data_IF_621659411050
#
_entry.id   IF_621659411050
#
_cell.length_a   1.000
_cell.length_b   1.000
_cell.length_c   1.000
_cell.angle_alpha   90.00
_cell.angle_beta   90.00
_cell.angle_gamma   90.00
#
_symmetry.space_group_name_H-M   'P 1'
#
loop_
_entity.id
_entity.type
_entity.pdbx_description
1 polymer ?
#
# COMPACT_ATOMS: atom_id res chain seq x y z
N UNK A 1 -25.47 -33.38 37.02
CA UNK A 1 -24.28 -33.13 37.63
C UNK A 1 -22.83 -33.54 37.16
N UNK A 2 -22.03 -33.20 36.30
CA UNK A 2 -20.42 -32.91 36.41
C UNK A 2 -20.55 -32.05 35.13
N UNK A 3 -20.16 -30.77 35.34
CA UNK A 3 -19.64 -29.59 34.31
C UNK A 3 -17.98 -29.90 34.07
N UNK A 4 -18.70 -29.42 32.28
CA UNK A 4 -17.20 -29.77 31.39
C UNK A 4 -17.14 -28.46 30.84
N UNK A 5 -16.15 -27.57 31.29
CA UNK A 5 -15.84 -26.37 31.02
C UNK A 5 -15.33 -26.77 29.35
N UNK A 6 -16.42 -25.82 28.40
CA UNK A 6 -16.04 -26.00 26.92
C UNK A 6 -15.67 -24.03 27.16
N UNK A 7 -13.85 -24.08 26.58
CA UNK A 7 -13.72 -22.64 26.29
C UNK A 7 -13.96 -22.07 25.38
N UNK A 8 -14.96 -20.70 25.94
CA UNK A 8 -15.17 -19.79 25.40
C UNK A 8 -13.92 -19.21 24.37
N UNK A 9 -14.27 -19.30 23.07
CA UNK A 9 -14.23 -19.38 21.82
C UNK A 9 -14.50 -17.41 21.80
N UNK A 10 -13.49 -16.43 22.12
CA UNK A 10 -13.37 -15.16 22.16
C UNK A 10 -13.25 -15.04 20.50
N UNK A 11 -14.85 -14.63 20.75
CA UNK A 11 -15.20 -14.17 19.33
C UNK A 11 -15.20 -12.35 19.68
N UNK A 12 -13.83 -12.23 18.99
CA UNK A 12 -12.91 -10.76 19.23
C UNK A 12 -14.33 -10.02 18.28
N UNK A 13 -14.67 -8.81 18.79
CA UNK A 13 -16.05 -8.13 18.52
C UNK A 13 -15.69 -7.52 17.21
N UNK A 14 -16.52 -7.58 15.85
CA UNK A 14 -17.38 -6.74 15.23
C UNK A 14 -17.54 -5.06 15.15
N UNK A 15 -16.78 -4.38 15.96
CA UNK A 15 -16.62 -2.98 15.85
C UNK A 15 -15.38 -2.24 15.27
N UNK A 16 -15.47 -2.70 13.65
CA UNK A 16 -14.47 -1.50 13.18
C UNK A 16 -15.31 -0.35 12.57
N UNK A 17 -15.37 0.52 13.11
CA UNK A 17 -15.01 2.06 13.02
C UNK A 17 -14.24 2.44 11.39
N UNK A 18 -14.21 1.52 10.35
CA UNK A 18 -13.90 2.62 9.51
C UNK A 18 -14.26 3.84 9.27
N UNK A 19 -13.28 5.01 9.64
CA UNK A 19 -13.76 6.25 9.63
C UNK A 19 -13.47 6.24 8.47
N UNK A 20 -14.32 6.91 7.70
CA UNK A 20 -15.00 7.39 6.00
C UNK A 20 -13.14 8.60 6.09
N UNK A 21 -12.30 7.73 5.35
CA UNK A 21 -11.16 8.39 4.81
C UNK A 21 -11.37 9.95 4.48
N UNK A 22 -10.99 10.86 5.58
CA UNK A 22 -11.10 12.16 5.24
C UNK A 22 -10.30 12.29 4.43
N UNK A 23 -11.04 12.93 2.78
CA UNK A 23 -10.65 13.40 1.90
C UNK A 23 -9.78 15.05 3.19
N UNK A 24 -8.68 15.04 3.17
CA UNK A 24 -7.52 16.41 3.52
C UNK A 24 -7.75 16.52 2.06
N UNK A 25 -8.22 17.48 1.19
CA UNK A 25 -8.26 18.17 -0.33
C UNK A 25 -6.75 18.48 0.10
N UNK A 26 -5.61 17.96 -1.04
CA UNK A 26 -4.29 18.53 -1.05
C UNK A 26 -4.51 17.07 -2.24
N UNK A 27 -4.00 17.88 -3.28
CA UNK A 27 -3.84 17.82 -4.64
C UNK A 27 -3.66 15.85 -4.55
N UNK A 28 -4.76 15.29 -5.59
CA UNK A 28 -4.63 14.53 -6.20
C UNK A 28 -3.36 14.66 -7.08
N UNK A 29 -2.19 12.97 -7.08
CA UNK A 29 -1.04 12.95 -7.46
C UNK A 29 -0.90 13.44 -9.02
N UNK A 30 -0.18 15.15 -8.85
CA UNK A 30 -0.21 15.70 -9.82
C UNK A 30 1.75 15.31 -10.75
N UNK A 31 1.96 13.88 -10.56
CA UNK A 31 3.32 13.47 -11.13
C UNK A 31 3.66 12.16 -10.96
N UNK A 32 4.74 11.44 -11.83
CA UNK A 32 4.59 10.26 -11.55
C UNK A 32 6.42 9.82 -11.85
N UNK A 33 6.34 9.10 -10.84
CA UNK A 33 8.29 8.68 -10.41
C UNK A 33 8.22 7.19 -10.91
N UNK A 34 9.40 7.07 -11.22
CA UNK A 34 9.82 5.34 -11.68
C UNK A 34 10.63 4.89 -10.25
N UNK A 35 10.24 3.71 -9.88
CA UNK A 35 10.86 2.78 -8.77
C UNK A 35 10.82 1.43 -9.39
N UNK A 36 11.43 0.86 -8.70
CA UNK A 36 11.46 -0.71 -8.86
C UNK A 36 11.13 -1.66 -8.13
N UNK A 37 9.80 -2.47 -8.26
CA UNK A 37 9.72 -3.53 -7.20
C UNK A 37 10.36 -5.10 -7.03
N UNK A 38 11.22 -5.78 -6.52
CA UNK A 38 11.14 -6.80 -6.32
C UNK A 38 10.91 -7.81 -5.30
N UNK A 39 10.98 -8.69 -5.99
CA UNK A 39 10.43 -9.85 -5.24
C UNK A 39 11.96 -10.66 -3.95
N UNK A 40 11.22 -9.92 -2.52
CA UNK A 40 12.13 -10.39 -1.54
C UNK A 40 13.26 -11.74 -1.94
N UNK A 41 12.38 -12.99 -1.67
CA UNK A 41 13.21 -14.02 -2.27
C UNK A 41 13.51 -14.60 -3.06
N UNK A 42 12.68 -14.30 -4.59
CA UNK A 42 13.37 -14.74 -5.57
C UNK A 42 14.52 -13.76 -6.60
N UNK A 43 13.89 -12.52 -5.81
CA UNK A 43 15.08 -11.33 -6.65
C UNK A 43 14.46 -10.69 -8.26
N UNK A 44 13.11 -11.79 -8.56
CA UNK A 44 12.60 -11.22 -9.54
C UNK A 44 12.19 -9.87 -9.17
N UNK A 45 12.30 -8.85 -10.40
CA UNK A 45 11.89 -8.24 -10.75
C UNK A 45 11.48 -7.48 -11.68
N UNK A 46 10.66 -5.59 -11.13
CA UNK A 46 10.61 -5.04 -11.91
C UNK A 46 9.93 -3.56 -11.85
N UNK A 47 10.83 -2.83 -13.31
CA UNK A 47 10.73 -1.17 -12.74
C UNK A 47 9.23 -0.73 -13.81
N UNK A 48 8.87 0.27 -12.76
CA UNK A 48 7.67 0.77 -12.86
C UNK A 48 7.49 2.28 -12.78
N UNK A 49 6.29 3.02 -13.54
CA UNK A 49 6.42 3.88 -13.41
C UNK A 49 4.69 4.62 -12.78
N UNK A 50 4.73 5.13 -11.34
CA UNK A 50 3.66 5.31 -10.56
C UNK A 50 3.52 6.94 -10.46
N UNK A 51 1.83 6.86 -10.07
CA UNK A 51 1.50 7.96 -9.95
C UNK A 51 1.77 8.30 -8.35
N UNK A 52 2.18 9.55 -7.82
CA UNK A 52 2.91 9.44 -6.96
C UNK A 52 1.49 10.11 -5.90
N UNK A 53 0.28 9.41 -4.99
CA UNK A 53 -0.42 9.52 -4.31
C UNK A 53 -0.52 9.54 -3.00
N UNK A 54 -0.02 10.60 -2.22
CA UNK A 54 -0.39 11.19 -0.90
C UNK A 54 -1.64 10.66 -0.36
N UNK A 55 -2.58 10.74 -0.81
CA UNK A 55 -3.87 9.99 -0.56
C UNK A 55 -4.45 8.51 -0.11
N UNK A 56 -3.69 7.80 -1.13
CA UNK A 56 -3.39 6.43 -1.17
C UNK A 56 -2.28 5.95 0.12
N UNK A 57 -2.94 5.11 0.99
CA UNK A 57 -2.44 4.60 2.34
C UNK A 57 -1.12 3.66 1.57
N UNK A 58 -1.50 2.92 0.86
CA UNK A 58 -0.79 2.10 0.14
C UNK A 58 -0.16 2.01 -1.13
N UNK A 59 1.08 1.46 -1.69
CA UNK A 59 1.38 1.69 -2.58
C UNK A 59 0.60 0.16 -3.42
N UNK A 60 -0.34 0.55 -4.87
CA UNK A 60 -1.07 0.15 -5.53
C UNK A 60 -0.81 -0.46 -6.71
N UNK A 61 -0.77 -1.45 -7.31
CA UNK A 61 0.11 -1.92 -8.12
C UNK A 61 -1.00 -3.41 -8.86
N UNK A 62 -1.25 -3.04 -10.28
CA UNK A 62 -1.57 -4.39 -10.97
C UNK A 62 -1.60 -5.84 -10.68
N UNK A 63 -2.60 -6.36 -10.34
CA UNK A 63 -1.94 -7.68 -9.65
C UNK A 63 -1.71 -8.70 -10.57
N UNK A 64 -1.89 -9.19 -11.91
CA UNK A 64 -0.56 -9.34 -12.76
C UNK A 64 0.65 -9.63 -12.70
N UNK A 65 1.32 -8.07 -12.54
CA UNK A 65 2.47 -7.36 -12.67
C UNK A 65 3.13 -8.35 -10.97
N UNK A 66 2.39 -8.46 -9.80
CA UNK A 66 2.72 -8.96 -8.82
C UNK A 66 2.48 -10.13 -8.60
N UNK A 67 2.08 -10.83 -9.33
CA UNK A 67 1.72 -12.25 -9.89
C UNK A 67 2.41 -12.79 -10.22
N UNK A 68 3.38 -11.68 -11.67
CA UNK A 68 4.41 -12.33 -12.74
C UNK A 68 5.97 -12.24 -11.84
N UNK A 69 5.56 -11.24 -10.79
CA UNK A 69 6.80 -10.86 -10.31
C UNK A 69 6.93 -12.33 -8.72
N UNK A 70 6.03 -13.18 -8.58
CA UNK A 70 5.67 -14.40 -7.90
C UNK A 70 5.57 -13.36 -6.23
N UNK A 71 4.92 -12.56 -6.22
CA UNK A 71 4.97 -11.72 -4.79
C UNK A 71 3.60 -12.21 -4.13
N UNK A 72 3.81 -12.91 -3.05
CA UNK A 72 2.55 -13.34 -2.35
C UNK A 72 1.51 -12.85 -2.08
N UNK A 73 0.51 -13.09 -1.46
CA UNK A 73 -0.88 -12.09 -0.77
C UNK A 73 -0.83 -12.65 0.48
N UNK A 74 -0.05 -12.00 1.71
CA UNK A 74 0.48 -12.56 2.38
C UNK A 74 -0.70 -11.97 3.32
N UNK A 75 -1.27 -10.60 3.51
CA UNK A 75 -2.70 -10.67 3.89
C UNK A 75 -4.16 -10.05 3.10
N UNK A 76 -5.23 -9.86 3.72
CA UNK A 76 -6.46 -9.61 3.12
C UNK A 76 -6.77 -8.25 4.03
N UNK A 77 -7.22 -7.30 3.24
CA UNK A 77 -8.15 -6.19 3.81
C UNK A 77 -9.10 -5.80 3.53
N UNK A 78 -10.03 -5.01 4.19
CA UNK A 78 -10.54 -3.86 3.62
C UNK A 78 -10.24 -2.35 3.79
N UNK A 79 -10.63 -1.83 2.49
CA UNK A 79 -9.72 -0.58 1.87
C UNK A 79 -11.24 0.04 1.63
N UNK A 80 -11.35 1.13 2.32
CA UNK A 80 -12.08 2.40 1.89
C UNK A 80 -11.49 3.21 0.06
N UNK A 81 -11.67 3.13 -0.67
CA UNK A 81 -12.09 3.81 -2.29
C UNK A 81 -11.97 5.15 -2.10
N UNK A 82 -11.79 5.73 -2.90
CA UNK A 82 -12.10 7.21 -3.48
C UNK A 82 -13.38 7.82 -3.71
N UNK A 83 -14.19 6.11 -4.42
CA UNK A 83 -15.69 6.69 -4.93
C UNK A 83 -16.09 6.41 -3.30
N UNK A 84 -15.70 6.33 -2.49
CA UNK A 84 -16.85 5.53 -0.71
C UNK A 84 -17.20 3.87 -1.05
N UNK A 85 -16.74 3.26 -2.19
CA UNK A 85 -16.87 2.09 -1.78
C UNK A 85 -15.87 1.32 -1.18
N UNK A 86 -16.48 0.31 -0.09
CA UNK A 86 -15.58 -0.92 0.41
C UNK A 86 -15.31 -1.70 -0.31
N UNK A 87 -13.88 -1.77 -0.17
CA UNK A 87 -14.03 -3.17 -0.98
C UNK A 87 -12.31 -3.93 -0.51
N UNK A 88 -12.39 -5.38 -0.25
CA UNK A 88 -11.43 -6.34 0.20
C UNK A 88 -10.58 -6.65 -1.02
N UNK A 89 -9.11 -6.31 -0.27
CA UNK A 89 -8.02 -6.24 -1.60
C UNK A 89 -6.68 -7.15 -1.08
N UNK A 90 -6.53 -7.42 -1.57
CA UNK A 90 -4.86 -8.91 -1.27
C UNK A 90 -3.74 -7.39 -1.20
N UNK A 91 -2.94 -8.09 0.16
CA UNK A 91 -1.57 -7.37 0.43
C UNK A 91 -0.61 -8.33 0.07
N UNK A 92 0.62 -7.54 -0.24
CA UNK A 92 1.82 -8.44 -0.48
C UNK A 92 3.43 -7.43 0.04
N UNK A 93 4.18 -8.28 0.30
CA UNK A 93 4.92 -7.55 0.50
C UNK A 93 6.54 -7.56 -0.35
N UNK A 94 6.81 -6.63 -0.77
CA UNK A 94 8.10 -6.66 -1.91
C UNK A 94 9.42 -5.55 -1.40
N UNK A 95 10.22 -5.54 -1.78
CA UNK A 95 11.53 -4.69 -1.71
C UNK A 95 11.32 -3.90 -2.54
N UNK A 96 11.10 -2.21 -1.90
CA UNK A 96 11.79 -1.32 -3.24
C UNK A 96 12.39 -0.16 -3.55
N UNK A 97 13.02 -0.63 -4.80
CA UNK A 97 14.01 0.67 -5.20
C UNK A 97 13.50 1.97 -5.48
N UNK A 98 13.71 2.97 -4.83
CA UNK A 98 13.17 4.67 -5.29
C UNK A 98 14.40 5.33 -4.40
N UNK A 99 14.66 6.58 -5.40
CA UNK A 99 15.90 7.36 -5.05
C UNK A 99 17.08 6.66 -4.82
N UNK A 100 17.33 5.48 -5.59
CA UNK A 100 18.57 5.06 -5.20
C UNK A 100 18.41 3.92 -3.99
N UNK A 101 17.72 4.15 -3.56
CA UNK A 101 17.63 3.21 -2.32
C UNK A 101 16.90 1.52 -1.84
N UNK A 102 17.12 1.05 -1.10
CA UNK A 102 16.30 0.09 -1.05
C UNK A 102 15.42 -0.36 0.27
N UNK A 103 14.26 -0.50 0.16
CA UNK A 103 13.14 -0.26 1.34
C UNK A 103 12.42 -1.86 1.11
N UNK A 104 11.82 -2.48 2.37
CA UNK A 104 10.85 -3.22 2.21
C UNK A 104 9.09 -1.94 2.61
N UNK A 105 8.26 -2.58 1.97
CA UNK A 105 7.02 -2.21 1.46
C UNK A 105 5.57 -2.83 1.34
N UNK A 106 4.79 -3.00 1.63
CA UNK A 106 3.21 -3.21 1.62
C UNK A 106 2.95 -2.73 -0.20
N UNK A 107 2.62 -3.91 -0.59
CA UNK A 107 1.78 -3.70 -1.62
C UNK A 107 0.26 -4.27 -2.09
N UNK A 108 -0.51 -3.42 -2.75
CA UNK A 108 -2.03 -3.71 -2.85
C UNK A 108 -1.94 -4.45 -3.71
N UNK A 109 -2.53 -5.32 -4.43
CA UNK A 109 -3.04 -5.88 -5.28
C UNK A 109 -4.36 -5.23 -6.21
N UNK A 110 -4.17 -4.77 -6.85
CA UNK A 110 -5.08 -3.71 -7.71
C UNK A 110 -5.36 -4.64 -8.74
N UNK A 111 -6.68 -4.05 -9.32
CA UNK A 111 -7.61 -4.32 -10.46
C UNK A 111 -6.40 -3.96 -11.80
N UNK A 112 -6.24 -4.51 -12.88
CA UNK A 112 -6.40 -4.53 -14.26
C UNK A 112 -5.81 -3.48 -14.77
N UNK A 113 -7.34 -2.66 -14.65
CA UNK A 113 -7.39 -1.21 -15.33
C UNK A 113 -6.81 0.16 -13.56
N UNK A 114 -6.66 -0.65 -12.96
CA UNK A 114 -6.08 0.34 -11.57
C UNK A 114 -4.57 1.10 -12.46
N UNK A 115 -4.36 2.35 -11.88
CA UNK A 115 -3.27 3.34 -12.47
C UNK A 115 -1.91 2.65 -11.12
N UNK A 116 -0.93 2.45 -11.73
CA UNK A 116 0.08 2.37 -10.28
C UNK A 116 0.18 3.29 -9.53
N UNK A 117 -0.01 3.62 -8.57
CA UNK A 117 0.08 4.33 -7.02
C UNK A 117 1.38 3.94 -6.41
N UNK A 118 1.91 5.29 -5.91
CA UNK A 118 3.12 5.36 -4.86
C UNK A 118 2.17 5.99 -3.98
N UNK A 119 1.69 5.14 -2.91
CA UNK A 119 1.54 5.43 -1.76
C UNK A 119 1.99 6.39 -0.71
N UNK A 120 1.35 6.89 0.67
CA UNK A 120 1.96 7.64 1.61
C UNK A 120 2.80 6.39 2.26
N UNK A 121 2.45 5.32 2.62
CA UNK A 121 3.82 4.24 3.42
C UNK A 121 4.99 4.20 2.80
N UNK A 122 4.70 4.00 1.42
CA UNK A 122 6.28 3.76 0.70
C UNK A 122 7.19 5.39 1.27
N UNK A 123 6.40 6.15 0.94
CA UNK A 123 6.96 7.61 0.68
C UNK A 123 7.59 7.89 2.05
N UNK A 124 6.69 7.66 3.18
CA UNK A 124 7.27 8.11 4.51
C UNK A 124 8.33 7.10 4.76
N UNK A 125 8.31 5.47 4.40
CA UNK A 125 9.51 4.25 4.63
C UNK A 125 10.86 4.74 3.88
N UNK A 126 10.68 6.17 3.15
CA UNK A 126 11.92 6.76 1.91
C UNK A 126 12.47 7.88 3.11
N UNK A 127 11.23 8.43 4.38
CA UNK A 127 11.60 9.48 4.07
C UNK A 127 11.32 10.92 2.98
N UNK A 128 10.45 10.74 2.22
CA UNK A 128 10.18 11.14 1.17
C UNK A 128 8.59 12.11 0.81
N UNK A 129 8.43 13.07 0.93
CA UNK A 129 7.61 13.79 0.40
C UNK A 129 7.64 14.10 -0.67
N UNK A 130 6.35 14.42 -1.69
CA UNK A 130 5.53 14.99 -2.60
C UNK A 130 6.10 16.70 -2.89
N UNK A 131 6.58 16.87 -3.58
CA UNK A 131 6.77 18.26 -4.24
C UNK A 131 5.97 18.82 -5.07
N UNK A 132 4.55 18.88 -5.39
CA UNK A 132 3.41 18.19 -6.35
C UNK A 132 3.56 20.06 -7.49
N UNK A 133 3.77 21.00 -6.90
CA UNK A 133 4.21 22.30 -7.67
C UNK A 133 5.72 21.70 -8.82
N UNK A 134 6.33 21.23 -8.09
CA UNK A 134 7.89 20.90 -8.98
C UNK A 134 8.05 19.82 -9.83
N UNK A 135 6.84 18.93 -9.26
CA UNK A 135 6.71 17.45 -9.72
C UNK A 135 8.14 16.65 -9.42
N UNK A 136 8.35 16.56 -8.05
CA UNK A 136 9.33 15.88 -7.64
C UNK A 136 9.12 14.99 -6.16
N UNK A 137 10.14 14.38 -5.86
CA UNK A 137 9.97 13.82 -4.47
C UNK A 137 11.29 15.09 -3.33
N UNK A 138 11.11 14.90 -2.29
CA UNK A 138 11.66 15.91 -1.72
C UNK A 138 12.08 15.14 -0.28
N UNK A 139 13.02 15.39 0.29
CA UNK A 139 13.41 14.67 1.68
C UNK A 139 12.03 15.47 2.67
N UNK A 140 11.49 14.28 3.41
CA UNK A 140 10.30 14.69 4.18
C UNK A 140 11.56 14.80 5.98
N UNK A 141 11.00 15.53 6.49
CA UNK A 141 11.42 15.33 8.21
C UNK A 141 10.98 14.24 8.81
N UNK A 142 11.67 13.69 9.45
CA UNK A 142 11.30 12.59 10.02
C UNK A 142 11.00 12.74 12.01
N UNK A 143 10.08 12.96 12.34
CA UNK A 143 9.91 13.24 14.10
C UNK A 143 9.38 11.86 14.69
N UNK A 144 10.04 11.30 16.12
CA UNK A 144 9.93 10.47 16.75
C UNK A 144 8.90 10.99 17.95
#
# INVERSE_FOLDING_TARGET
MQEGTMTQKHRMTDDWIILPGTTIGGEVGTFRVDFTIRNRVTGEERSLNGLVDTGASYTIIPAGILDELGIERDETELFSLADGSVQELDIGWADMDLEGRTRPVYVVFGTSDEKILLGAMALEAFALAADAKNHRLIRAELTI
#
